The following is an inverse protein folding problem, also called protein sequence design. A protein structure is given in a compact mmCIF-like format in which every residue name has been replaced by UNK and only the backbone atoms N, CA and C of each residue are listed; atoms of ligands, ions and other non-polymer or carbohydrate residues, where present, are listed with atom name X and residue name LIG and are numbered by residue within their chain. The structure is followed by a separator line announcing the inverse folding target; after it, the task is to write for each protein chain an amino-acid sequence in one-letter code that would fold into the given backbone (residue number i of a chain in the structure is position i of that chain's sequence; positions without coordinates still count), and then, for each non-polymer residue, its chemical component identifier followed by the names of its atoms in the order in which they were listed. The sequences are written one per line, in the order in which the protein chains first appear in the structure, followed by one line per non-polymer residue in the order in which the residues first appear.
data_IF_631227586956
#
_entry.id   IF_631227586956
#
_cell.length_a   1.000
_cell.length_b   1.000
_cell.length_c   1.000
_cell.angle_alpha   90.00
_cell.angle_beta   90.00
_cell.angle_gamma   90.00
#
_symmetry.space_group_name_H-M   'P 1'
#
loop_
_entity.id
_entity.type
_entity.pdbx_description
1 polymer ?
#
# COMPACT_ATOMS: atom_id res chain seq x y z
N UNK A 1 7.43 13.26 -8.98
CA UNK A 1 8.10 12.37 -7.52
C UNK A 1 9.74 12.48 -7.56
N UNK A 2 10.47 11.46 -8.17
CA UNK A 2 12.06 11.48 -7.95
C UNK A 2 12.71 12.42 -8.62
N UNK A 3 12.54 13.89 -9.54
CA UNK A 3 13.06 14.83 -9.27
C UNK A 3 12.69 15.86 -8.36
N UNK A 4 11.55 15.69 -7.55
CA UNK A 4 11.21 16.73 -6.22
C UNK A 4 12.28 16.18 -5.42
N UNK A 5 12.43 14.67 -5.35
CA UNK A 5 13.50 14.09 -4.37
C UNK A 5 14.66 14.47 -4.41
N UNK A 6 15.06 14.78 -5.39
CA UNK A 6 16.51 15.10 -5.77
C UNK A 6 16.71 16.62 -5.59
N UNK A 7 16.08 17.66 -6.03
CA UNK A 7 15.67 19.09 -5.48
C UNK A 7 16.26 18.98 -4.47
N UNK A 8 15.88 17.68 -3.42
CA UNK A 8 16.32 18.25 -1.60
C UNK A 8 17.38 16.98 -1.56
N UNK A 9 18.23 16.45 -2.00
CA UNK A 9 18.57 15.26 -1.78
C UNK A 9 18.32 14.57 -1.29
N UNK A 10 16.71 13.90 -1.63
CA UNK A 10 15.80 12.74 -0.48
C UNK A 10 15.67 11.98 -1.26
N UNK A 11 16.40 11.04 -2.38
CA UNK A 11 15.92 10.20 -3.30
C UNK A 11 16.25 8.87 -2.29
N UNK A 12 15.09 7.97 -2.80
CA UNK A 12 15.06 6.72 -2.31
C UNK A 12 15.41 5.89 -3.46
N UNK A 13 16.90 4.84 -2.94
CA UNK A 13 17.49 4.27 -3.85
C UNK A 13 16.73 2.72 -4.46
N UNK A 14 16.15 2.51 -5.55
CA UNK A 14 15.09 1.48 -6.05
C UNK A 14 16.24 0.22 -6.39
N UNK A 15 17.33 -0.16 -5.69
CA UNK A 15 17.90 -1.25 -6.21
C UNK A 15 18.69 -1.82 -7.27
N UNK A 16 18.30 -1.25 -8.48
CA UNK A 16 18.22 -0.81 -9.75
C UNK A 16 18.72 -0.20 -10.91
N UNK A 17 19.55 -0.04 -11.77
CA UNK A 17 19.95 0.59 -12.66
C UNK A 17 20.81 2.00 -11.51
N UNK A 18 21.51 1.51 -10.59
CA UNK A 18 21.69 2.10 -9.42
C UNK A 18 23.38 1.87 -9.77
N UNK A 19 24.49 3.55 -9.44
CA UNK A 19 25.67 2.92 -8.96
C UNK A 19 26.04 3.86 -7.80
N UNK A 20 26.86 3.01 -7.31
CA UNK A 20 27.14 3.36 -5.49
C UNK A 20 29.02 3.60 -5.64
N UNK A 21 29.03 4.53 -5.59
CA UNK A 21 30.87 4.52 -5.16
C UNK A 21 31.39 3.48 -4.16
N UNK A 22 33.00 2.83 -4.24
CA UNK A 22 33.14 1.63 -3.77
C UNK A 22 33.51 2.08 -2.47
N UNK A 23 33.97 3.04 -2.63
CA UNK A 23 34.57 3.64 -0.83
C UNK A 23 33.64 3.80 0.25
N UNK A 24 32.53 4.81 -0.53
CA UNK A 24 31.24 4.98 0.75
C UNK A 24 30.69 3.52 0.94
N UNK A 25 30.68 2.73 -0.07
CA UNK A 25 30.11 1.69 0.01
C UNK A 25 30.39 0.57 1.26
N UNK A 26 31.96 0.51 1.35
CA UNK A 26 33.18 -0.03 1.93
C UNK A 26 33.14 0.58 3.57
N UNK A 27 33.47 2.06 3.34
CA UNK A 27 33.32 2.51 4.80
C UNK A 27 32.10 2.56 5.81
N UNK A 28 30.74 2.38 4.75
CA UNK A 28 29.56 2.53 5.82
C UNK A 28 29.10 1.61 5.93
N UNK A 29 29.48 0.11 5.87
CA UNK A 29 29.04 -1.49 6.19
C UNK A 29 28.50 -2.01 4.96
N UNK A 30 28.92 -1.69 3.91
CA UNK A 30 28.37 -2.41 2.74
C UNK A 30 26.70 -2.43 2.12
N UNK A 31 26.03 -3.69 2.14
CA UNK A 31 24.55 -3.62 2.34
C UNK A 31 24.43 -4.53 3.65
N UNK A 32 23.44 -3.56 3.87
CA UNK A 32 22.35 -4.68 4.97
C UNK A 32 21.59 -5.83 4.81
N UNK A 33 22.28 -6.69 5.96
CA UNK A 33 21.87 -7.89 6.01
C UNK A 33 20.45 -7.97 6.63
N UNK A 34 20.20 -7.09 7.62
CA UNK A 34 19.30 -6.87 8.29
C UNK A 34 17.67 -6.71 7.59
N UNK A 35 17.78 -5.54 6.59
CA UNK A 35 16.33 -5.14 6.14
C UNK A 35 16.29 -5.57 4.34
N UNK A 36 15.05 -6.19 4.93
CA UNK A 36 14.37 -6.54 2.60
C UNK A 36 14.80 -5.54 2.05
N UNK A 37 14.93 -4.14 1.97
CA UNK A 37 15.31 -3.41 1.41
C UNK A 37 16.20 -2.16 1.32
N UNK A 38 17.63 -3.78 1.39
CA UNK A 38 18.58 -2.84 1.86
C UNK A 38 19.36 -1.96 0.47
N UNK A 39 18.44 -1.85 -0.30
CA UNK A 39 18.44 -0.80 -1.16
C UNK A 39 18.27 0.56 -0.55
N UNK A 40 16.95 1.03 -0.22
CA UNK A 40 16.48 2.23 -0.10
C UNK A 40 17.45 2.42 1.44
N UNK A 41 17.47 1.30 2.64
CA UNK A 41 18.26 1.34 3.52
C UNK A 41 19.84 2.39 3.41
N UNK A 42 20.64 1.25 2.40
CA UNK A 42 22.06 2.29 1.87
C UNK A 42 22.01 3.65 1.76
N UNK A 43 20.80 4.06 0.81
CA UNK A 43 20.45 5.12 0.33
C UNK A 43 20.40 6.03 1.29
N UNK A 44 19.59 5.58 2.72
CA UNK A 44 19.15 6.96 4.16
C UNK A 44 20.74 6.65 4.84
N UNK A 45 21.29 5.54 4.65
CA UNK A 45 22.43 5.31 5.45
C UNK A 45 24.00 6.23 4.96
N UNK A 46 24.11 6.24 4.07
CA UNK A 46 24.71 7.45 2.76
C UNK A 46 24.64 8.37 3.11
N UNK A 47 23.15 9.26 3.48
CA UNK A 47 22.69 10.54 3.73
C UNK A 47 22.84 11.07 5.29
N UNK A 48 22.45 9.93 6.13
CA UNK A 48 23.22 10.46 7.52
C UNK A 48 24.81 10.45 7.09
N UNK A 49 25.29 9.62 6.32
CA UNK A 49 26.94 10.31 6.38
C UNK A 49 27.26 11.12 5.50
N UNK A 50 26.66 12.29 4.99
CA UNK A 50 27.06 13.29 4.40
C UNK A 50 26.87 13.12 3.14
N UNK A 51 26.70 12.19 2.35
CA UNK A 51 26.84 11.68 0.84
C UNK A 51 25.03 12.35 0.21
N UNK A 52 25.70 12.60 -1.08
CA UNK A 52 24.76 12.91 -1.99
C UNK A 52 24.40 11.83 -2.85
N UNK A 53 22.78 12.14 -3.04
CA UNK A 53 22.62 11.04 -3.88
C UNK A 53 21.38 11.59 -5.13
N UNK A 54 22.44 11.30 -6.50
CA UNK A 54 21.85 11.31 -7.93
C UNK A 54 20.68 10.85 -8.44
N UNK A 55 19.88 11.59 -9.30
CA UNK A 55 19.06 10.81 -10.13
C UNK A 55 19.20 11.69 -11.42
N UNK A 56 19.35 10.68 -12.32
CA UNK A 56 19.40 10.82 -14.01
C UNK A 56 18.46 10.71 -14.86
N UNK A 57 17.70 11.18 -15.35
CA UNK A 57 16.36 11.13 -16.16
C UNK A 57 16.16 10.29 -17.51
N UNK A 58 17.31 9.41 -17.45
CA UNK A 58 17.77 9.05 -18.79
C UNK A 58 17.43 7.49 -18.50
N UNK A 59 16.92 6.48 -19.78
CA UNK A 59 16.58 4.98 -19.32
C UNK A 59 17.45 4.47 -19.90
N UNK A 60 18.22 3.64 -18.83
CA UNK A 60 19.35 2.78 -18.78
C UNK A 60 19.11 1.36 -19.06
N UNK A 61 18.02 1.23 -18.77
CA UNK A 61 17.62 -0.03 -18.77
C UNK A 61 15.88 -0.69 -18.86
N UNK A 62 15.22 -1.85 -19.30
CA UNK A 62 13.54 -1.81 -19.33
C UNK A 62 13.58 -3.14 -18.58
N UNK A 63 13.07 -2.77 -17.17
CA UNK A 63 12.58 -4.02 -16.31
C UNK A 63 11.49 -5.13 -16.68
N UNK A 64 11.85 -5.96 -16.04
CA UNK A 64 9.96 -7.08 -16.51
C UNK A 64 9.44 -6.46 -15.32
N UNK A 65 8.18 -6.05 -15.14
CA UNK A 65 6.84 -6.37 -14.64
C UNK A 65 6.62 -7.36 -13.89
N UNK A 66 5.84 -7.47 -12.59
CA UNK A 66 5.69 -8.87 -12.11
C UNK A 66 4.38 -9.60 -12.92
N UNK A 67 4.77 -10.87 -12.82
CA UNK A 67 4.04 -11.49 -13.93
C UNK A 67 2.40 -11.63 -13.81
N UNK A 68 2.27 -12.06 -12.18
CA UNK A 68 0.28 -11.80 -11.84
C UNK A 68 0.45 -10.78 -10.83
N UNK A 69 -0.62 -11.03 -10.02
CA UNK A 69 -1.53 -10.10 -9.29
C UNK A 69 -0.53 -10.77 -7.83
N UNK A 70 -0.44 -12.02 -7.59
CA UNK A 70 0.14 -12.26 -6.47
C UNK A 70 1.55 -12.09 -6.49
N UNK A 71 2.46 -11.98 -7.57
CA UNK A 71 3.59 -11.45 -7.36
C UNK A 71 3.73 -9.78 -7.16
N UNK A 72 2.99 -8.98 -7.78
CA UNK A 72 2.77 -7.81 -7.73
C UNK A 72 2.26 -7.48 -5.89
N UNK A 73 1.37 -8.47 -5.44
CA UNK A 73 0.90 -8.53 -4.05
C UNK A 73 2.24 -8.29 -3.11
N UNK A 74 3.42 -9.58 -3.54
CA UNK A 74 4.14 -9.70 -2.55
C UNK A 74 5.77 -8.81 -2.66
N UNK A 75 5.64 -8.37 -3.89
CA UNK A 75 6.43 -6.81 -4.17
C UNK A 75 6.49 -5.92 -3.08
N UNK A 76 4.71 -5.43 -3.57
CA UNK A 76 4.13 -4.58 -2.28
C UNK A 76 4.44 -4.95 -0.95
N UNK A 77 4.29 -5.98 -0.64
CA UNK A 77 3.94 -6.22 0.71
C UNK A 77 5.43 -6.44 1.27
N UNK A 78 6.68 -6.58 0.50
CA UNK A 78 8.37 -6.63 0.79
C UNK A 78 8.36 -5.05 1.31
N UNK A 79 8.20 -4.28 -0.18
CA UNK A 79 8.36 -2.57 0.14
C UNK A 79 7.95 -2.11 1.32
N UNK A 80 6.85 -2.25 1.60
CA UNK A 80 5.78 -2.06 2.90
C UNK A 80 6.95 -2.65 4.18
N UNK A 81 6.53 -3.47 4.47
CA UNK A 81 7.75 -4.19 5.64
C UNK A 81 8.73 -3.52 5.76
N UNK A 82 9.89 -3.37 4.77
CA UNK A 82 11.03 -2.77 4.61
C UNK A 82 11.40 -1.77 5.16
N UNK A 83 10.27 -0.34 4.68
CA UNK A 83 10.31 0.57 5.01
C UNK A 83 10.06 0.86 6.29
N UNK A 84 9.18 -0.19 7.07
CA UNK A 84 8.95 -0.11 8.26
C UNK A 84 9.60 -0.52 9.27
N UNK A 85 10.94 -1.48 8.66
CA UNK A 85 12.59 -1.20 9.19
C UNK A 85 13.13 -0.64 9.88
N UNK A 86 13.27 0.04 8.26
CA UNK A 86 14.35 1.15 8.17
C UNK A 86 13.67 2.72 9.09
N UNK A 87 12.36 2.69 9.30
CA UNK A 87 11.66 3.67 9.69
C UNK A 87 12.14 3.50 11.25
N UNK A 88 11.45 2.16 11.64
CA UNK A 88 12.21 2.05 13.18
C UNK A 88 13.76 1.84 13.27
N UNK A 89 14.71 1.60 12.74
CA UNK A 89 16.22 1.42 13.35
C UNK A 89 16.89 2.78 12.81
N UNK A 90 16.28 3.53 12.20
CA UNK A 90 17.12 5.29 11.69
C UNK A 90 16.16 6.02 12.10
N UNK A 91 15.02 5.94 13.24
CA UNK A 91 13.59 6.50 14.02
C UNK A 91 14.92 8.21 14.72
N UNK A 92 15.73 7.76 15.25
CA UNK A 92 16.13 8.57 16.47
C UNK A 92 16.33 9.19 15.36
N UNK A 93 17.33 8.97 14.17
CA UNK A 93 18.08 10.32 13.12
C UNK A 93 17.11 10.72 12.58
N UNK A 94 15.97 10.31 11.90
CA UNK A 94 14.41 11.03 11.41
C UNK A 94 13.93 11.82 11.88
N UNK A 95 13.58 11.54 13.18
CA UNK A 95 13.30 13.19 14.33
C UNK A 95 13.78 13.38 15.25
N UNK A 96 15.18 13.12 15.75
CA UNK A 96 15.97 13.67 16.91
C UNK A 96 17.03 14.33 16.03
N UNK A 97 17.99 14.41 16.47
CA UNK A 97 19.58 15.44 16.19
C UNK A 97 20.54 14.23 15.04
N UNK A 98 20.23 14.70 13.89
CA UNK A 98 21.25 13.85 13.05
C UNK A 98 21.50 14.92 11.79
N UNK A 99 22.51 14.70 11.47
CA UNK A 99 23.54 15.15 9.81
C UNK A 99 22.31 15.46 8.86
N UNK A 100 20.98 14.48 8.53
CA UNK A 100 19.93 14.93 7.83
C UNK A 100 19.27 16.24 8.07
N UNK A 101 18.80 16.85 6.54
CA UNK A 101 18.03 17.78 6.47
C UNK A 101 16.86 17.68 6.47
N UNK A 102 16.37 19.18 7.01
CA UNK A 102 14.79 18.53 7.25
C UNK A 102 14.19 18.41 5.84
N UNK A 103 14.67 18.44 4.51
CA UNK A 103 14.03 18.30 3.41
C UNK A 103 13.93 16.62 3.11
N UNK A 104 15.32 15.91 3.22
CA UNK A 104 15.39 14.81 3.58
C UNK A 104 14.29 13.68 4.61
N UNK A 105 14.66 14.85 5.93
CA UNK A 105 13.60 13.93 6.96
C UNK A 105 12.18 13.81 6.39
N UNK A 106 11.81 15.02 5.52
CA UNK A 106 10.35 14.86 5.45
C UNK A 106 10.25 14.06 4.39
N UNK A 107 11.26 14.19 3.47
CA UNK A 107 10.63 12.96 2.31
C UNK A 107 10.53 11.45 2.46
N UNK A 108 11.67 11.33 3.55
CA UNK A 108 11.60 9.98 3.65
C UNK A 108 10.39 9.37 4.92
N UNK A 109 9.92 10.50 5.68
CA UNK A 109 8.73 10.19 6.84
C UNK A 109 7.19 10.31 5.74
N UNK A 110 7.25 11.76 4.94
CA UNK A 110 6.12 11.37 4.47
C UNK A 110 5.53 10.38 2.90
N UNK A 111 7.23 10.00 2.53
CA UNK A 111 6.85 8.89 1.53
C UNK A 111 6.78 7.90 2.14
N UNK A 112 6.35 7.29 3.09
CA UNK A 112 5.89 5.94 3.76
C UNK A 112 4.59 6.14 4.80
N UNK A 113 4.33 7.88 5.44
CA UNK A 113 2.71 7.94 5.61
C UNK A 113 1.93 6.90 5.03
N UNK A 114 1.92 7.57 3.16
CA UNK A 114 0.77 6.47 2.57
C UNK A 114 0.69 5.51 3.31
N UNK A 115 1.45 4.92 3.38
CA UNK A 115 1.47 3.07 3.50
C UNK A 115 0.64 2.78 4.90
N UNK A 116 1.04 3.63 6.02
CA UNK A 116 0.96 3.75 7.25
C UNK A 116 -0.47 3.85 7.27
N UNK A 117 -1.46 4.77 6.36
CA UNK A 117 -2.39 4.81 6.13
C UNK A 117 -3.64 3.34 5.78
N UNK A 118 -2.88 3.16 4.54
CA UNK A 118 -3.45 1.83 4.45
C UNK A 118 -4.01 0.92 5.73
N UNK A 119 -2.46 0.43 6.53
CA UNK A 119 -2.46 -0.10 7.70
C UNK A 119 -3.60 0.43 8.77
N UNK A 120 -4.14 1.79 8.74
CA UNK A 120 -5.34 2.12 9.46
C UNK A 120 -6.36 1.91 8.85
N UNK A 121 -6.33 1.43 7.70
CA UNK A 121 -7.32 1.49 6.87
C UNK A 121 -7.85 -0.09 7.06
N UNK A 122 -7.29 -0.97 7.54
CA UNK A 122 -7.37 -2.34 7.81
C UNK A 122 -7.51 -2.43 9.06
N UNK A 123 -7.12 -1.98 10.21
CA UNK A 123 -7.80 -1.82 11.53
C UNK A 123 -9.35 -1.21 11.61
N UNK A 124 -9.52 0.06 10.92
CA UNK A 124 -10.92 0.36 10.83
C UNK A 124 -11.90 -0.85 10.11
N UNK A 125 -11.65 -1.33 9.15
CA UNK A 125 -12.17 -2.29 8.51
C UNK A 125 -12.79 -3.58 9.27
N UNK A 126 -11.41 -3.91 10.16
CA UNK A 126 -11.97 -4.50 11.45
C UNK A 126 -12.62 -4.51 12.15
N UNK A 127 -12.25 -3.08 13.24
CA UNK A 127 -13.11 -2.53 13.71
C UNK A 127 -14.81 -2.51 13.34
N UNK A 128 -15.15 -1.60 12.09
CA UNK A 128 -16.31 -1.62 11.98
C UNK A 128 -16.94 -2.87 11.59
N UNK A 129 -16.35 -3.84 10.94
CA UNK A 129 -17.07 -5.62 11.00
C UNK A 129 -17.49 -5.85 12.15
N UNK A 130 -16.41 -5.65 13.11
CA UNK A 130 -16.29 -5.79 14.69
C UNK A 130 -17.74 -5.62 15.50
N UNK A 131 -17.69 -4.29 15.29
CA UNK A 131 -18.55 -2.99 15.37
C UNK A 131 -20.24 -3.25 14.95
N UNK A 132 -20.15 -3.63 13.87
CA UNK A 132 -21.54 -4.05 12.77
C UNK A 132 -21.89 -5.30 13.70
N UNK A 133 -20.96 -6.76 14.11
CA UNK A 133 -21.52 -7.64 14.99
C UNK A 133 -21.95 -7.52 16.31
N UNK A 134 -21.30 -6.73 16.93
CA UNK A 134 -21.75 -6.17 18.41
C UNK A 134 -23.02 -5.61 18.41
N UNK A 135 -23.27 -4.64 17.66
CA UNK A 135 -24.52 -4.02 17.15
C UNK A 135 -25.93 -4.64 16.84
N UNK A 136 -25.45 -5.52 16.20
CA UNK A 136 -26.83 -7.19 15.95
C UNK A 136 -26.96 -8.07 17.35
N UNK A 137 -25.90 -8.09 17.89
CA UNK A 137 -25.93 -9.09 19.00
C UNK A 137 -26.02 -8.50 20.19
N UNK A 138 -26.08 -7.18 20.64
CA UNK A 138 -26.16 -6.51 21.99
C UNK A 138 -27.13 -5.40 21.38
N UNK A 139 -28.09 -5.13 20.97
CA UNK A 139 -28.43 -3.78 20.29
C UNK A 139 -29.40 -2.69 21.29
N UNK A 140 -29.46 -2.74 22.43
CA UNK A 140 -29.48 -2.38 23.77
C UNK A 140 -28.05 -1.62 24.14
N UNK A 141 -27.15 -1.91 23.85
CA UNK A 141 -25.62 -1.85 24.61
C UNK A 141 -24.91 -0.89 23.56
N UNK A 142 -25.10 -1.10 21.99
CA UNK A 142 -24.40 -0.92 21.07
C UNK A 142 -25.14 0.27 19.87
N UNK A 143 -24.98 1.37 19.46
CA UNK A 143 -26.03 2.03 18.98
C UNK A 143 -24.96 2.38 17.85
N UNK A 144 -25.66 2.60 16.65
CA UNK A 144 -24.71 3.51 15.39
C UNK A 144 -23.92 4.28 16.14
N UNK A 145 -22.78 4.72 15.36
CA UNK A 145 -21.95 5.79 15.77
C UNK A 145 -22.86 7.44 15.19
N UNK A 146 -22.62 8.18 16.02
CA UNK A 146 -23.00 9.42 15.65
C UNK A 146 -22.41 10.57 14.28
N UNK A 147 -23.66 10.78 13.15
CA UNK A 147 -22.97 10.71 12.09
C UNK A 147 -21.60 12.24 11.98
N UNK A 148 -21.62 12.61 12.70
CA UNK A 148 -20.12 13.27 12.95
C UNK A 148 -18.87 12.92 12.55
N UNK A 149 -18.98 11.88 13.20
CA UNK A 149 -17.56 10.53 13.77
C UNK A 149 -17.39 9.87 12.41
N UNK A 150 -18.55 9.84 11.43
CA UNK A 150 -18.35 8.97 10.36
C UNK A 150 -18.20 9.75 9.05
N UNK A 151 -18.71 10.93 8.97
CA UNK A 151 -18.35 11.68 7.79
C UNK A 151 -17.09 12.34 7.34
N UNK A 152 -16.07 12.02 8.74
CA UNK A 152 -14.32 13.12 7.95
C UNK A 152 -13.88 11.57 7.47
N UNK A 153 -14.15 10.21 7.80
CA UNK A 153 -13.74 9.14 7.60
C UNK A 153 -14.48 8.72 6.06
N UNK A 154 -15.79 8.83 5.48
CA UNK A 154 -15.95 8.69 4.39
C UNK A 154 -15.34 10.09 3.33
N UNK A 155 -15.54 11.36 3.98
CA UNK A 155 -14.79 12.83 3.03
C UNK A 155 -13.19 12.05 2.74
N UNK A 156 -12.71 11.44 3.70
CA UNK A 156 -11.17 11.03 3.45
C UNK A 156 -10.87 10.10 2.41
N UNK A 157 -11.82 8.56 2.39
CA UNK A 157 -12.20 7.72 1.92
C UNK A 157 -12.33 8.36 0.12
N UNK A 158 -13.41 8.96 0.13
CA UNK A 158 -14.08 9.75 -1.15
C UNK A 158 -13.18 10.51 -1.93
N UNK A 159 -12.10 11.12 -1.17
CA UNK A 159 -10.93 11.99 -1.86
C UNK A 159 -10.00 11.30 -2.33
N UNK A 160 -9.49 10.09 -1.50
CA UNK A 160 -8.49 9.07 -1.37
C UNK A 160 -8.88 8.17 -3.22
N UNK A 161 -10.22 7.91 -3.00
CA UNK A 161 -10.35 7.02 -4.19
C UNK A 161 -10.76 8.15 -5.51
N UNK A 162 -10.96 9.37 -5.63
CA UNK A 162 -11.20 9.96 -6.43
C UNK A 162 -9.41 10.51 -7.40
N UNK A 163 -8.79 11.42 -5.92
CA UNK A 163 -7.77 11.82 -6.16
C UNK A 163 -6.65 10.59 -7.05
N UNK A 164 -6.77 9.31 -6.87
CA UNK A 164 -5.62 8.79 -7.78
C UNK A 164 -5.94 8.41 -9.06
N UNK A 165 -7.03 8.56 -9.66
CA UNK A 165 -7.20 8.82 -10.87
C UNK A 165 -7.08 10.21 -11.93
N UNK A 166 -7.39 11.00 -10.89
CA UNK A 166 -7.19 12.62 -11.14
C UNK A 166 -5.36 12.54 -11.14
N UNK A 167 -4.63 12.75 -10.46
CA UNK A 167 -3.42 12.83 -10.57
C UNK A 167 -2.78 11.53 -11.35
N UNK A 168 -3.41 10.21 -11.74
CA UNK A 168 -2.43 9.50 -12.63
C UNK A 168 -2.89 10.35 -14.45
N UNK A 169 -4.26 10.96 -14.95
CA UNK A 169 -4.71 11.80 -15.51
C UNK A 169 -3.59 12.76 -15.72
N UNK A 170 -3.74 13.57 -15.08
CA UNK A 170 -2.57 15.20 -14.86
C UNK A 170 -0.88 14.58 -15.03
N UNK A 171 -0.28 13.75 -15.03
CA UNK A 171 1.14 13.04 -14.59
C UNK A 171 1.31 11.96 -16.05
N UNK A 172 0.49 11.14 -16.42
CA UNK A 172 0.67 9.75 -17.61
C UNK A 172 -0.48 10.26 -18.45
N UNK A 173 0.11 11.44 -19.11
CA UNK A 173 -1.14 12.16 -20.23
C UNK A 173 -1.41 11.45 -21.42
N UNK A 174 0.07 10.23 -21.62
CA UNK A 174 0.15 9.80 -23.24
C UNK A 174 -0.38 8.32 -22.67
N UNK A 175 -1.40 7.83 -21.48
CA UNK A 175 -1.72 6.83 -21.08
C UNK A 175 -3.30 6.58 -21.69
N UNK A 176 -3.75 5.55 -21.60
CA UNK A 176 -5.28 5.58 -22.11
C UNK A 176 -5.86 5.56 -20.89
N UNK A 177 -7.28 6.27 -20.87
CA UNK A 177 -8.05 5.29 -19.89
C UNK A 177 -8.27 4.32 -19.08
N UNK A 178 -8.45 3.41 -19.68
CA UNK A 178 -8.51 2.12 -19.56
C UNK A 178 -7.20 1.22 -18.59
N UNK A 179 -6.33 2.18 -19.17
CA UNK A 179 -4.37 2.18 -18.11
C UNK A 179 -5.04 2.67 -16.94
N UNK A 180 -5.49 4.02 -17.28
CA UNK A 180 -5.43 4.86 -15.54
C UNK A 180 -6.54 3.65 -15.10
N UNK A 181 -7.27 3.66 -14.99
CA UNK A 181 -8.42 2.83 -14.67
C UNK A 181 -7.81 1.39 -13.56
N UNK A 182 -7.11 0.80 -14.50
CA UNK A 182 -6.91 -0.25 -14.36
C UNK A 182 -5.52 -0.58 -13.20
N UNK A 183 -4.58 0.66 -13.63
CA UNK A 183 -3.41 1.41 -12.54
C UNK A 183 -4.45 1.46 -11.26
N UNK A 184 -5.55 2.46 -10.84
CA UNK A 184 -6.17 2.78 -10.03
C UNK A 184 -6.91 1.82 -9.12
N UNK A 185 -7.35 1.38 -10.35
CA UNK A 185 -7.85 -0.45 -9.38
C UNK A 185 -6.72 -1.31 -9.08
N UNK A 186 -5.83 -1.44 -9.65
CA UNK A 186 -4.58 -2.51 -8.97
C UNK A 186 -4.07 -1.78 -7.68
N UNK A 187 -3.75 -0.15 -7.56
CA UNK A 187 -3.60 0.24 -6.57
C UNK A 187 -4.89 0.10 -5.16
N UNK A 188 -5.80 0.25 -5.36
CA UNK A 188 -6.71 0.07 -4.53
C UNK A 188 -6.54 -1.83 -3.61
N UNK A 189 -6.41 -2.65 -5.26
CA UNK A 189 -6.44 -3.95 -4.62
C UNK A 189 -5.30 -4.37 -3.72
N UNK A 190 -3.91 -3.04 -3.84
CA UNK A 190 -2.67 -3.64 -3.18
C UNK A 190 -2.79 -3.63 -1.43
N UNK A 191 -4.05 -2.33 -1.12
CA UNK A 191 -3.78 -1.52 0.34
C UNK A 191 -3.87 -3.10 1.10
N UNK A 192 -4.36 -4.13 1.02
CA UNK A 192 -4.00 -5.13 2.15
C UNK A 192 -3.08 -5.82 1.89
N UNK A 193 -2.08 -5.67 0.84
CA UNK A 193 -1.14 -6.63 1.52
C UNK A 193 -0.15 -5.35 1.85
N UNK A 194 -0.17 -4.12 1.38
CA UNK A 194 0.58 -3.03 2.09
C UNK A 194 0.56 -2.61 3.54
N UNK A 195 -1.04 -3.17 3.88
CA UNK A 195 -1.10 -2.80 5.10
C UNK A 195 -0.61 -4.26 6.30
N UNK A 196 -0.84 -5.21 5.08
CA UNK A 196 -0.24 -6.08 6.07
C UNK A 196 1.22 -6.26 6.35
N UNK A 197 1.97 -5.74 5.49
CA UNK A 197 3.46 -4.95 4.97
C UNK A 197 3.73 -4.64 6.37
N UNK A 198 3.25 -3.19 6.64
CA UNK A 198 3.37 -2.47 7.86
C UNK A 198 3.04 -2.97 8.77
N UNK A 199 2.00 -3.45 9.23
CA UNK A 199 1.62 -3.89 10.28
C UNK A 199 2.97 -5.27 10.76
N UNK A 200 3.08 -5.81 9.70
CA UNK A 200 4.25 -7.42 10.03
C UNK A 200 5.74 -6.51 10.55
N UNK A 201 5.62 -5.44 9.16
CA UNK A 201 7.41 -4.18 9.50
C UNK A 201 7.22 -3.81 11.34
N UNK A 202 6.43 -3.31 11.57
CA UNK A 202 6.85 -2.77 13.02
C UNK A 202 6.65 -3.63 13.91
N UNK A 203 5.60 -4.99 13.73
CA UNK A 203 5.72 -5.98 15.08
C UNK A 203 7.23 -6.57 15.04
N UNK A 204 7.55 -7.02 13.72
CA UNK A 204 8.33 -8.17 13.72
C UNK A 204 10.36 -7.65 13.65
N UNK A 205 11.02 -8.18 13.67
CA UNK A 205 12.38 -7.91 13.38
C UNK A 205 13.26 -8.47 12.01
N UNK A 206 13.24 -9.57 11.51
CA UNK A 206 13.20 -10.36 10.86
C UNK A 206 12.16 -10.45 10.23
N UNK A 207 12.28 -10.28 8.21
CA UNK A 207 11.76 -10.40 7.52
C UNK A 207 12.48 -11.63 6.08
N UNK A 208 11.72 -12.50 5.95
CA UNK A 208 12.30 -13.93 4.51
C UNK A 208 11.74 -12.71 3.59
N UNK A 209 12.84 -12.92 2.90
CA UNK A 209 12.71 -12.66 1.01
C UNK A 209 12.30 -13.75 0.43
N UNK A 210 11.35 -13.42 0.08
CA UNK A 210 10.65 -14.78 -0.66
C UNK A 210 10.77 -14.33 -2.06
N UNK A 211 11.21 -15.05 -2.84
CA UNK A 211 11.71 -14.77 -4.18
C UNK A 211 10.60 -14.67 -5.21
N UNK A 212 9.95 -13.73 -5.83
CA UNK A 212 8.94 -13.16 -6.83
C UNK A 212 9.08 -14.30 -7.49
N UNK A 213 8.37 -15.39 -8.07
CA UNK A 213 8.63 -16.35 -9.25
C UNK A 213 8.30 -15.26 -10.35
N UNK A 214 9.32 -15.64 -11.40
CA UNK A 214 9.11 -15.57 -12.98
C UNK A 214 8.30 -16.38 -13.67
N UNK A 215 7.43 -16.18 -14.38
CA UNK A 215 6.34 -16.84 -15.22
C UNK A 215 4.80 -17.02 -14.45
N UNK A 216 3.61 -17.29 -15.55
CA UNK A 216 2.51 -17.82 -14.90
C UNK A 216 2.57 -19.37 -15.24
N UNK A 217 2.28 -19.89 -13.70
CA UNK A 217 1.60 -21.01 -13.63
C UNK A 217 0.36 -21.78 -13.98
N UNK A 218 0.49 -22.35 -14.36
CA UNK A 218 -1.28 -22.79 -14.68
C UNK A 218 -1.94 -23.23 -13.22
N UNK A 219 -2.95 -22.72 -12.90
CA UNK A 219 -3.30 -22.78 -11.62
C UNK A 219 -4.90 -23.13 -11.96
N UNK A 220 -5.18 -24.42 -10.81
CA UNK A 220 -6.51 -24.97 -10.99
C UNK A 220 -7.47 -23.89 -10.41
N UNK A 221 -8.65 -24.08 -10.89
CA UNK A 221 -10.03 -22.86 -10.90
C UNK A 221 -10.28 -22.08 -9.29
N UNK A 222 -10.11 -23.59 -8.42
CA UNK A 222 -9.92 -23.38 -6.96
C UNK A 222 -8.94 -22.66 -6.38
N UNK A 223 -7.38 -22.86 -7.06
CA UNK A 223 -5.96 -21.97 -6.80
C UNK A 223 -5.99 -20.72 -7.03
N UNK A 224 -7.04 -20.01 -7.83
CA UNK A 224 -7.35 -18.67 -8.68
C UNK A 224 -7.21 -17.63 -7.21
N UNK A 225 -8.08 -18.30 -5.94
CA UNK A 225 -8.55 -17.10 -5.05
C UNK A 225 -7.60 -17.46 -3.56
N UNK A 226 -6.36 -18.70 -4.02
CA UNK A 226 -5.57 -19.05 -2.70
C UNK A 226 -4.66 -17.40 -2.45
N UNK A 227 -4.23 -16.81 -3.56
CA UNK A 227 -3.59 -15.45 -2.99
C UNK A 227 -4.61 -14.42 -2.61
N UNK A 228 -5.71 -14.42 -2.62
CA UNK A 228 -6.65 -13.44 -2.25
C UNK A 228 -7.80 -13.69 -0.86
N UNK A 229 -7.62 -14.66 -0.61
CA UNK A 229 -8.40 -15.59 0.62
C UNK A 229 -9.02 -14.72 1.28
N UNK A 230 -7.59 -14.54 2.13
CA UNK A 230 -7.95 -13.25 3.31
C UNK A 230 -8.69 -11.47 2.82
N UNK A 231 -8.71 -11.32 1.28
CA UNK A 231 -9.51 -10.27 1.07
C UNK A 231 -10.67 -10.57 0.41
N UNK A 232 -11.21 -11.90 0.24
CA UNK A 232 -12.27 -12.29 -0.05
C UNK A 232 -13.19 -12.20 1.16
N UNK A 233 -12.31 -13.03 2.04
CA UNK A 233 -13.10 -13.26 3.16
C UNK A 233 -13.66 -11.89 4.00
N UNK A 234 -13.24 -10.88 4.02
CA UNK A 234 -13.14 -9.31 4.27
C UNK A 234 -14.28 -8.63 3.53
N UNK A 235 -13.96 -9.06 1.88
CA UNK A 235 -15.17 -8.60 1.30
C UNK A 235 -16.74 -9.02 1.26
N UNK A 236 -16.62 -10.16 1.65
CA UNK A 236 -17.82 -10.84 1.87
C UNK A 236 -18.14 -10.63 3.36
N UNK A 237 -17.34 -10.61 4.39
CA UNK A 237 -17.80 -10.01 5.68
C UNK A 237 -18.59 -8.80 5.81
N UNK A 238 -18.02 -8.13 4.68
CA UNK A 238 -18.19 -6.40 5.05
C UNK A 238 -19.95 -6.05 4.05
N UNK A 239 -19.82 -7.25 3.05
CA UNK A 239 -21.22 -7.25 1.97
C UNK A 239 -22.31 -7.84 3.28
N UNK A 240 -22.07 -8.85 3.74
CA UNK A 240 -23.16 -9.26 4.86
C UNK A 240 -23.14 -8.35 5.94
N UNK A 241 -22.29 -7.48 6.39
CA UNK A 241 -22.75 -6.64 7.37
C UNK A 241 -23.53 -5.44 6.82
N UNK A 242 -23.56 -4.97 5.47
CA UNK A 242 -23.94 -4.07 4.86
C UNK A 242 -25.35 -4.46 5.07
N UNK A 243 -25.84 -5.64 4.34
CA UNK A 243 -26.92 -6.14 4.16
C UNK A 243 -28.22 -6.76 5.17
N UNK A 244 -27.21 -6.71 6.67
CA UNK A 244 -27.67 -7.44 7.75
C UNK A 244 -28.48 -6.07 8.51
N UNK A 245 -27.17 -4.53 8.06
CA UNK A 245 -27.23 -3.35 8.46
C UNK A 245 -29.16 -2.83 7.72
N UNK A 246 -28.97 -2.78 6.79
CA UNK A 246 -30.12 -3.44 5.66
C UNK A 246 -31.56 -3.69 6.45
N UNK A 247 -31.46 -4.24 6.42
CA UNK A 247 -32.50 -5.95 7.06
C UNK A 247 -33.11 -5.13 8.38
N UNK A 248 -32.29 -5.20 9.42
CA UNK A 248 -32.17 -4.92 10.71
C UNK A 248 -33.10 -3.58 10.71
N UNK A 249 -32.34 -2.36 10.59
CA UNK A 249 -32.33 -1.02 10.56
C UNK A 249 -33.37 -0.31 9.81
N UNK A 250 -33.32 -0.96 8.48
CA UNK A 250 -34.02 -0.34 7.48
C UNK A 250 -33.56 0.96 6.71
N UNK A 251 -34.23 0.98 5.41
CA UNK A 251 -33.67 1.91 4.48
C UNK A 251 -33.83 3.20 4.59
N UNK A 252 -34.55 3.69 5.74
CA UNK A 252 -35.30 5.26 6.07
C UNK A 252 -34.11 5.86 6.94
N UNK A 253 -33.31 4.91 7.98
CA UNK A 253 -32.49 5.59 8.88
C UNK A 253 -31.26 6.41 7.84
N UNK A 254 -30.70 7.69 8.29
CA UNK A 254 -29.95 8.11 7.77
C UNK A 254 -28.54 7.45 8.40
N UNK A 255 -28.17 7.50 9.53
CA UNK A 255 -27.51 7.07 10.09
C UNK A 255 -27.13 5.31 9.75
N UNK A 256 -28.04 4.45 9.50
CA UNK A 256 -28.04 3.35 9.04
C UNK A 256 -27.50 3.24 7.64
N UNK A 257 -28.37 4.09 6.62
CA UNK A 257 -27.55 4.28 5.24
C UNK A 257 -26.24 4.85 5.17
N UNK A 258 -25.84 6.02 5.89
CA UNK A 258 -24.09 6.54 6.49
C UNK A 258 -23.30 5.49 6.59
N UNK A 259 -23.51 4.41 7.47
CA UNK A 259 -22.87 3.07 8.25
C UNK A 259 -22.86 2.11 7.01
N UNK A 260 -23.76 1.92 6.22
CA UNK A 260 -23.57 0.85 4.91
C UNK A 260 -22.76 1.19 4.23
N UNK A 261 -22.92 3.06 3.69
CA UNK A 261 -22.26 3.63 2.57
C UNK A 261 -20.49 3.61 3.15
N UNK A 262 -20.31 4.24 4.38
CA UNK A 262 -18.96 3.36 5.25
C UNK A 262 -18.72 2.38 4.62
N UNK A 263 -19.34 1.50 5.25
CA UNK A 263 -19.10 -0.11 5.01
C UNK A 263 -18.47 -0.80 3.53
N UNK A 264 -19.90 -0.13 2.41
CA UNK A 264 -19.18 -0.03 1.11
C UNK A 264 -18.38 0.39 0.62
N UNK A 265 -18.13 1.41 1.21
CA UNK A 265 -16.37 2.09 0.82
C UNK A 265 -15.38 1.97 1.28
N UNK A 266 -15.50 1.10 2.42
CA UNK A 266 -14.34 0.20 2.70
C UNK A 266 -14.46 -1.51 2.37
N UNK A 267 -15.26 -1.62 1.33
CA UNK A 267 -15.46 -3.29 0.90
C UNK A 267 -14.78 -2.57 -0.49
N UNK A 268 -14.47 -1.87 -0.61
CA UNK A 268 -14.00 -1.27 -2.44
C UNK A 268 -12.22 -1.78 -2.64
N UNK A 269 -11.46 -1.69 -1.89
CA UNK A 269 -9.96 -2.69 -2.27
C UNK A 269 -10.25 -3.79 -2.13
N UNK A 270 -10.82 -4.59 -1.63
CA UNK A 270 -11.04 -5.68 -1.73
C UNK A 270 -11.96 -6.49 -2.90
N UNK A 271 -12.78 -6.03 -3.02
CA UNK A 271 -13.58 -5.67 -4.67
C UNK A 271 -12.35 -5.57 -5.71
N UNK A 272 -11.49 -4.74 -5.35
CA UNK A 272 -10.49 -4.51 -6.38
C UNK A 272 -9.66 -5.67 -6.55
N UNK A 273 -9.10 -5.99 -5.40
CA UNK A 273 -8.40 -7.37 -5.33
C UNK A 273 -9.06 -8.45 -5.74
N UNK A 274 -9.98 -8.72 -5.51
CA UNK A 274 -10.59 -10.00 -6.45
C UNK A 274 -10.96 -9.50 -7.89
N UNK A 275 -11.51 -8.48 -8.28
CA UNK A 275 -11.15 -7.65 -10.05
C UNK A 275 -9.78 -8.02 -10.32
N UNK A 276 -8.63 -7.64 -9.82
CA UNK A 276 -7.39 -7.55 -10.37
C UNK A 276 -6.82 -9.25 -10.30
N UNK A 277 -7.12 -9.87 -9.20
CA UNK A 277 -6.99 -11.20 -9.44
C UNK A 277 -7.70 -11.93 -10.75
N UNK A 278 -9.09 -11.53 -10.67
CA UNK A 278 -9.68 -11.96 -12.10
C UNK A 278 -9.02 -11.87 -13.50
N UNK A 279 -8.23 -10.17 -13.67
CA UNK A 279 -7.86 -9.55 -14.51
C UNK A 279 -6.64 -10.15 -14.81
N UNK A 280 -6.16 -11.00 -14.11
CA UNK A 280 -4.26 -11.61 -14.13
C UNK A 280 -4.37 -12.66 -14.84
N UNK A 281 -5.53 -13.39 -14.87
CA UNK A 281 -5.45 -14.69 -15.21
C UNK A 281 -6.22 -14.65 -16.70
N UNK A 282 -6.45 -13.34 -17.36
CA UNK A 282 -5.99 -13.16 -18.72
C UNK A 282 -4.88 -13.47 -19.25
N UNK A 283 -4.94 -13.96 -20.36
CA UNK A 283 -3.73 -14.58 -21.80
C UNK A 283 -3.36 -12.80 -22.00
N UNK A 284 -1.88 -12.58 -21.74
CA UNK A 284 -1.48 -11.43 -21.83
C UNK A 284 -1.87 -11.13 -23.87
N UNK A 285 -1.93 -9.89 -23.59
CA UNK A 285 -1.79 -9.27 -24.82
C UNK A 285 -0.57 -9.15 -25.55
N UNK A 286 -0.69 -9.38 -27.02
CA UNK A 286 0.62 -8.90 -27.74
C UNK A 286 0.93 -7.23 -27.38
N UNK A 287 2.41 -7.38 -27.15
CA UNK A 287 3.03 -5.69 -26.87
C UNK A 287 2.50 -4.99 -28.18
N UNK A 288 2.07 -3.80 -28.70
CA UNK A 288 1.53 -3.36 -29.63
C UNK A 288 2.97 -2.43 -30.11
#
# INVERSE_FOLDING_TARGET
GMHHRHERNALIQHGTMTLVRFEPLMAHGKWSEWCICEDTELGLRLLENGYELRYIDDTFGRGLTPSDFKALKSQRFRWAFGAMQILKHHFKHLIGDSTLTFGQRYHFLTGWFGWLGDALQLIFTIGSIAWTIAMLAFPTSFSLPVTIMITPILCFLAIKAALGPVLYRKTMKHCSWEDIFGASLASLGLSHAIAKGVITGLMKKDGVFKVTAKGKAKLNKLEILNPIIEEFVLLVALVICSLAMLITRGFTNIDAQLWVAMLSLQALPYASSFACQIISQRPDQPVK
#
